data_IF_236545005103
#
_entry.id   IF_236545005103
#
_cell.length_a   1.000
_cell.length_b   1.000
_cell.length_c   1.000
_cell.angle_alpha   90.00
_cell.angle_beta   90.00
_cell.angle_gamma   90.00
#
_symmetry.space_group_name_H-M   'P 1'
#
loop_
_entity.id
_entity.type
_entity.pdbx_description
1 polymer ?
#
# COMPACT_ATOMS: atom_id res chain seq x y z
N UNK A 1 -3.24 -10.69 12.69
CA UNK A 1 -2.47 -11.15 10.93
C UNK A 1 -1.64 -9.12 10.83
N UNK A 2 -0.39 -8.86 11.45
CA UNK A 2 0.08 -7.70 11.22
C UNK A 2 -0.17 -7.14 9.79
N UNK A 3 -1.17 -6.31 9.23
CA UNK A 3 -0.78 -5.73 8.07
C UNK A 3 -0.29 -4.77 8.12
N UNK A 4 1.84 -4.53 7.77
CA UNK A 4 2.09 -3.93 7.51
C UNK A 4 1.62 -2.62 6.49
N UNK A 5 2.04 -1.56 6.94
CA UNK A 5 1.63 -0.03 6.33
C UNK A 5 1.82 -0.29 4.69
N UNK A 6 0.93 -0.15 4.13
CA UNK A 6 0.62 -0.53 2.51
C UNK A 6 1.68 -0.45 1.76
N UNK A 7 2.43 0.86 1.68
CA UNK A 7 3.48 1.17 1.13
C UNK A 7 4.72 1.77 2.49
N UNK A 8 6.04 0.70 2.31
CA UNK A 8 7.22 1.15 2.99
C UNK A 8 7.88 2.21 2.19
N UNK A 9 8.33 3.50 2.04
CA UNK A 9 8.85 4.13 1.39
C UNK A 9 9.72 3.65 0.70
N UNK A 10 10.97 3.26 1.73
CA UNK A 10 12.21 2.54 1.44
C UNK A 10 12.23 0.99 -0.04
N UNK A 11 11.03 0.53 0.03
CA UNK A 11 10.99 -0.11 -0.82
C UNK A 11 10.64 0.46 -2.19
N UNK A 12 9.88 1.61 -2.70
CA UNK A 12 9.68 2.30 -3.59
C UNK A 12 10.95 2.90 -4.25
N UNK A 13 11.44 3.05 -3.21
CA UNK A 13 13.21 3.95 -3.54
C UNK A 13 14.44 2.88 -3.35
N UNK A 14 14.31 1.60 -3.17
CA UNK A 14 15.09 0.39 -3.15
C UNK A 14 16.01 0.28 -4.61
N UNK A 15 17.29 0.66 -5.14
CA UNK A 15 17.61 0.42 -6.50
C UNK A 15 17.26 -0.62 -7.52
N UNK A 16 17.18 -1.44 -6.98
CA UNK A 16 16.20 -3.20 -7.54
C UNK A 16 15.22 -3.26 -7.87
N UNK A 17 14.12 -1.80 -7.07
CA UNK A 17 13.18 -1.34 -8.15
C UNK A 17 13.26 -0.65 -8.97
N UNK A 18 14.12 0.48 -9.08
CA UNK A 18 13.98 1.24 -10.42
C UNK A 18 14.48 0.43 -11.58
N UNK A 19 15.81 -0.36 -11.12
CA UNK A 19 16.52 -1.39 -12.45
C UNK A 19 15.67 -2.26 -12.79
N UNK A 20 14.23 -2.75 -12.35
CA UNK A 20 13.35 -3.20 -13.02
C UNK A 20 12.19 -2.44 -13.59
N UNK A 21 12.15 -1.47 -13.33
CA UNK A 21 11.16 -0.51 -13.98
C UNK A 21 11.84 -0.03 -15.15
N UNK A 22 13.24 0.60 -15.29
CA UNK A 22 13.94 0.70 -16.61
C UNK A 22 13.85 -0.02 -17.53
N UNK A 23 14.13 -2.11 -16.96
CA UNK A 23 14.06 -3.10 -17.82
C UNK A 23 12.53 -3.34 -18.71
N UNK A 24 11.93 -2.58 -18.23
CA UNK A 24 10.37 -2.71 -18.09
C UNK A 24 10.22 -1.89 -19.23
N UNK A 25 11.10 -0.50 -19.32
CA UNK A 25 10.57 0.93 -20.23
C UNK A 25 9.69 1.73 -19.38
N UNK A 26 9.75 1.63 -18.23
CA UNK A 26 8.26 2.01 -17.05
C UNK A 26 9.32 3.49 -16.37
N UNK A 27 9.02 4.38 -16.58
CA UNK A 27 9.41 5.36 -16.18
C UNK A 27 8.99 5.76 -14.42
N UNK A 28 9.48 5.73 -13.54
CA UNK A 28 9.26 5.93 -12.06
C UNK A 28 8.93 7.53 -12.00
N UNK A 29 7.80 7.70 -11.63
CA UNK A 29 7.13 8.84 -10.85
C UNK A 29 6.96 8.77 -9.05
N UNK A 30 7.35 9.33 -8.63
CA UNK A 30 7.16 9.20 -6.86
C UNK A 30 6.91 10.61 -6.35
N UNK A 31 5.61 10.68 -6.53
CA UNK A 31 5.01 12.23 -6.31
C UNK A 31 5.60 13.46 -4.91
N UNK A 32 5.69 14.01 -4.86
CA UNK A 32 6.43 14.90 -3.95
C UNK A 32 5.76 15.24 -2.91
N UNK A 33 6.24 15.17 -1.05
CA UNK A 33 5.94 14.43 -0.07
C UNK A 33 4.74 15.99 -0.01
N UNK A 34 3.63 15.50 0.64
CA UNK A 34 2.32 16.30 0.47
C UNK A 34 1.40 16.13 -0.42
N UNK A 35 1.52 15.53 -1.80
CA UNK A 35 0.51 15.38 -2.89
C UNK A 35 0.03 14.62 -2.29
N UNK A 36 -1.25 13.90 -1.92
CA UNK A 36 -1.98 12.86 -1.69
C UNK A 36 -2.38 12.15 -2.94
N UNK A 37 -2.95 12.83 -3.69
CA UNK A 37 -4.09 12.62 -4.88
C UNK A 37 -3.32 11.27 -6.00
N UNK A 38 -2.45 11.67 -5.88
CA UNK A 38 -1.28 10.29 -6.81
C UNK A 38 -1.40 9.35 -6.06
N UNK A 39 -1.96 8.58 -4.78
CA UNK A 39 -2.20 7.49 -3.77
C UNK A 39 -3.99 7.55 -3.59
N UNK A 40 -4.45 8.26 -3.38
CA UNK A 40 -5.76 8.26 -3.06
C UNK A 40 -6.76 6.94 -3.77
N UNK A 41 -6.59 6.72 -5.32
CA UNK A 41 -6.96 5.75 -5.06
C UNK A 41 -6.59 4.59 -5.08
N UNK A 42 -5.64 4.24 -4.76
CA UNK A 42 -4.83 2.99 -4.26
C UNK A 42 -5.07 3.09 -2.75
N UNK A 43 -5.16 3.57 -2.19
CA UNK A 43 -5.57 3.82 -0.49
C UNK A 43 -7.00 3.53 -0.62
N UNK A 44 -7.91 4.25 -1.67
CA UNK A 44 -9.46 3.76 -1.65
C UNK A 44 -9.62 2.52 -2.13
N UNK A 45 -8.72 1.63 -2.85
CA UNK A 45 -8.94 -0.09 -2.80
C UNK A 45 -9.12 -0.53 -1.85
N UNK A 46 -7.15 -0.19 -1.49
CA UNK A 46 -7.06 -0.80 0.07
C UNK A 46 -7.90 -0.90 1.14
N UNK A 47 -8.44 0.57 1.38
CA UNK A 47 -9.28 0.71 2.33
C UNK A 47 -10.81 -0.48 2.17
N UNK A 48 -11.21 -0.44 0.98
CA UNK A 48 -12.39 -1.47 0.16
C UNK A 48 -12.08 -2.95 1.11
N UNK A 49 -10.57 -3.15 0.65
CA UNK A 49 -10.36 -5.05 0.35
C UNK A 49 -10.11 -4.82 2.12
N UNK A 50 -9.71 -3.90 2.80
CA UNK A 50 -9.82 -3.91 4.64
C UNK A 50 -11.01 -4.34 4.93
N UNK A 51 -11.44 -3.30 4.97
CA UNK A 51 -13.43 -3.92 5.12
C UNK A 51 -13.74 -4.95 4.79
N UNK A 52 -13.35 -5.14 3.58
CA UNK A 52 -13.81 -6.54 3.38
C UNK A 52 -13.71 -8.02 4.63
N UNK A 53 -12.57 -8.05 4.10
CA UNK A 53 -11.72 -8.63 5.28
C UNK A 53 -12.08 -8.99 6.69
N UNK A 54 -12.34 -7.49 7.45
CA UNK A 54 -12.76 -7.25 8.81
C UNK A 54 -13.92 -7.93 8.63
N UNK A 55 -15.15 -7.71 7.85
CA UNK A 55 -16.30 -7.87 7.89
C UNK A 55 -16.37 -9.63 7.97
N UNK A 56 -15.86 -10.03 6.79
CA UNK A 56 -16.19 -11.77 6.63
C UNK A 56 -15.27 -12.41 7.38
N UNK A 57 -14.10 -12.10 7.64
CA UNK A 57 -13.61 -12.81 8.83
C UNK A 57 -13.71 -12.48 10.54
N UNK A 58 -14.49 -12.05 10.90
CA UNK A 58 -15.24 -11.94 12.58
C UNK A 58 -15.58 -13.21 13.06
N UNK A 59 -15.72 -13.50 14.32
CA UNK A 59 -15.77 -11.92 15.40
C UNK A 59 -13.96 -12.00 15.97
N UNK A 60 -13.71 -11.07 16.01
CA UNK A 60 -12.40 -10.31 16.31
C UNK A 60 -12.50 -10.05 18.03
N UNK A 61 -10.83 -10.37 18.41
CA UNK A 61 -11.13 -10.30 19.64
C UNK A 61 -10.80 -8.86 20.45
N UNK A 62 -10.04 -8.40 19.21
CA UNK A 62 -9.50 -6.70 20.09
C UNK A 62 -9.60 -6.28 18.45
N UNK A 63 -9.00 -4.89 18.76
CA UNK A 63 -8.79 -3.76 17.75
C UNK A 63 -7.74 -4.44 16.91
N UNK A 64 -6.35 -4.37 17.90
CA UNK A 64 -5.41 -5.11 17.04
C UNK A 64 -5.34 -6.32 16.74
N UNK A 65 -6.11 -7.36 16.51
CA UNK A 65 -6.32 -8.14 15.71
C UNK A 65 -6.62 -8.26 14.37
N UNK A 66 -7.19 -6.41 14.27
CA UNK A 66 -7.88 -6.11 12.24
C UNK A 66 -6.87 -5.07 12.41
N UNK A 67 -5.71 -4.32 13.17
CA UNK A 67 -5.08 -3.51 12.45
C UNK A 67 -3.16 -4.67 11.65
#
# INVERSE_FOLDING_TARGET
MVLRRPLEPKQYLALRYTERMAGAGIEPSVGSGGDSYDNALAETINSLFKAEVIHRRGPWRSFEAVE
#
